data_IF_441105087913
#
_entry.id   IF_441105087913
#
_cell.length_a   1.000
_cell.length_b   1.000
_cell.length_c   1.000
_cell.angle_alpha   90.00
_cell.angle_beta   90.00
_cell.angle_gamma   90.00
#
_symmetry.space_group_name_H-M   'P 1'
#
loop_
_entity.id
_entity.type
_entity.pdbx_description
1 polymer ?
#
# COMPACT_ATOMS: atom_id res chain seq x y z
N UNK A 1 3.16 14.46 6.79
CA UNK A 1 3.55 15.64 7.88
C UNK A 1 2.10 15.31 9.19
N UNK A 2 0.84 15.87 8.89
CA UNK A 2 -0.36 15.84 10.18
C UNK A 2 -0.01 15.11 10.77
N UNK A 3 0.38 13.62 10.78
CA UNK A 3 -0.22 12.65 11.43
C UNK A 3 1.45 12.42 12.35
N UNK A 4 2.48 12.75 12.06
CA UNK A 4 3.87 12.85 12.50
C UNK A 4 3.77 14.23 13.70
N UNK A 5 3.08 15.25 13.10
CA UNK A 5 2.96 16.15 13.97
C UNK A 5 1.96 16.00 15.23
N UNK A 6 0.88 15.60 15.14
CA UNK A 6 0.23 15.00 15.86
C UNK A 6 0.32 13.63 16.85
N UNK A 7 1.51 12.86 16.62
CA UNK A 7 2.12 11.62 17.16
C UNK A 7 2.83 12.72 18.25
N UNK A 8 4.24 13.25 17.68
CA UNK A 8 5.13 13.81 18.34
C UNK A 8 4.70 14.78 19.41
N UNK A 9 4.12 15.90 18.95
CA UNK A 9 3.30 17.08 19.72
C UNK A 9 2.13 17.08 20.14
N UNK A 10 1.09 15.82 19.74
CA UNK A 10 0.14 16.19 20.54
C UNK A 10 -0.13 15.33 21.93
N UNK A 11 -1.05 14.98 22.36
CA UNK A 11 -1.43 14.47 23.31
C UNK A 11 -0.83 13.05 23.42
N UNK A 12 -0.22 12.14 22.51
CA UNK A 12 0.22 10.66 22.59
C UNK A 12 1.87 11.08 22.64
N UNK A 13 2.72 12.10 22.92
CA UNK A 13 4.21 12.37 23.08
C UNK A 13 4.63 11.39 22.56
N UNK A 14 4.69 11.05 21.45
CA UNK A 14 4.99 9.77 21.34
C UNK A 14 6.95 9.50 21.03
N UNK A 15 7.92 9.34 21.71
CA UNK A 15 9.37 9.24 21.32
C UNK A 15 9.41 8.63 20.14
N UNK A 16 9.42 9.09 18.42
CA UNK A 16 9.97 9.43 17.25
C UNK A 16 10.23 9.95 16.70
N UNK A 17 10.83 9.82 16.05
CA UNK A 17 10.81 11.08 14.78
C UNK A 17 10.48 11.28 13.17
N UNK A 18 10.17 11.40 12.56
CA UNK A 18 9.72 10.97 10.88
C UNK A 18 11.20 11.52 10.18
N UNK A 19 11.34 10.39 8.84
CA UNK A 19 11.52 11.11 7.98
C UNK A 19 10.99 10.70 6.41
N UNK A 20 11.20 11.94 5.80
CA UNK A 20 10.19 11.48 4.40
C UNK A 20 11.68 12.22 3.38
N UNK A 21 11.61 10.96 2.53
CA UNK A 21 12.10 11.72 1.28
C UNK A 21 10.97 12.89 0.14
N UNK A 22 11.40 13.73 -0.04
CA UNK A 22 10.77 14.38 -1.29
C UNK A 22 11.73 14.29 -2.18
N UNK A 23 11.00 14.80 -3.55
CA UNK A 23 11.77 14.86 -5.02
C UNK A 23 11.86 16.19 -5.29
N UNK A 24 12.33 16.72 -6.17
CA UNK A 24 12.78 17.81 -7.18
C UNK A 24 12.07 17.46 -8.60
N UNK A 25 11.43 16.86 -8.94
CA UNK A 25 10.69 16.35 -10.23
C UNK A 25 9.02 17.06 -9.72
N UNK A 26 8.68 17.74 -10.75
CA UNK A 26 7.31 17.94 -11.27
C UNK A 26 6.83 16.85 -12.32
N UNK A 27 5.32 16.90 -11.64
CA UNK A 27 4.47 15.85 -12.08
C UNK A 27 2.95 15.67 -11.59
N UNK A 28 2.35 15.55 -12.68
CA UNK A 28 0.56 15.84 -12.13
C UNK A 28 0.38 15.00 -10.49
N UNK A 29 -0.16 16.20 -9.83
CA UNK A 29 -0.66 15.45 -8.37
C UNK A 29 -2.03 15.16 -8.42
N UNK A 30 -2.39 14.26 -8.04
CA UNK A 30 -4.13 13.85 -8.24
C UNK A 30 -4.68 14.33 -7.08
N UNK A 31 -5.75 14.28 -6.81
CA UNK A 31 -6.76 14.77 -5.64
C UNK A 31 -6.51 13.29 -4.87
N UNK A 32 -6.62 13.34 -3.41
CA UNK A 32 -6.41 11.80 -2.64
C UNK A 32 -7.59 11.05 -2.78
N UNK A 33 -7.44 9.82 -2.86
CA UNK A 33 -8.39 9.56 -2.98
C UNK A 33 -9.51 9.60 -1.87
N UNK A 34 -10.93 9.25 -1.66
CA UNK A 34 -11.81 9.67 -0.19
C UNK A 34 -11.38 8.38 0.59
N UNK A 35 -10.71 8.14 2.09
CA UNK A 35 -10.73 6.99 3.18
C UNK A 35 -9.09 6.62 2.48
N UNK A 36 -8.09 7.26 1.83
CA UNK A 36 -6.72 6.39 2.13
C UNK A 36 -5.51 7.13 2.72
N UNK A 37 -6.80 7.90 3.76
CA UNK A 37 -5.94 8.86 5.36
C UNK A 37 -5.14 7.80 5.68
N UNK A 38 -6.11 6.45 5.95
CA UNK A 38 -5.00 5.31 7.11
C UNK A 38 -4.66 4.60 6.42
N UNK A 39 -4.50 5.15 4.96
CA UNK A 39 -3.58 3.79 4.22
C UNK A 39 -2.24 4.45 3.81
N UNK A 40 -2.58 5.68 3.91
CA UNK A 40 -1.01 6.75 3.43
C UNK A 40 -0.33 6.72 4.96
N UNK A 41 -0.87 6.65 5.93
CA UNK A 41 -0.38 6.31 7.30
C UNK A 41 0.30 5.41 7.65
N UNK A 42 -0.60 4.27 7.50
CA UNK A 42 -0.11 2.61 7.44
C UNK A 42 0.69 1.81 6.22
N UNK A 43 1.43 2.82 5.35
CA UNK A 43 1.99 2.60 4.64
C UNK A 43 1.65 2.04 2.91
N UNK A 44 0.55 1.25 2.49
CA UNK A 44 -0.01 1.21 1.35
C UNK A 44 -1.45 1.65 1.30
N UNK A 45 -2.02 1.77 -0.09
CA UNK A 45 -3.15 1.80 -0.08
C UNK A 45 -3.76 1.63 -1.89
N UNK A 46 -4.67 1.14 -2.26
CA UNK A 46 -5.09 0.92 -3.61
C UNK A 46 -5.61 1.78 -4.17
N UNK A 47 -4.55 2.10 -5.60
CA UNK A 47 -5.09 3.46 -5.76
C UNK A 47 -5.56 3.60 -7.22
N UNK A 48 -5.97 2.00 -7.85
CA UNK A 48 -6.79 2.35 -9.21
C UNK A 48 -6.74 0.75 -9.13
N UNK A 49 -8.02 0.31 -9.86
CA UNK A 49 -7.85 -1.28 -10.88
C UNK A 49 -8.20 -1.15 -12.48
N UNK A 50 -7.49 -1.75 -13.15
CA UNK A 50 -7.37 -1.49 -14.48
C UNK A 50 -8.00 -2.59 -14.84
N UNK A 51 -9.31 -3.10 -15.70
CA UNK A 51 -9.49 -4.44 -16.01
C UNK A 51 -8.50 -5.11 -17.16
N UNK A 52 -8.63 -6.56 -17.04
CA UNK A 52 -8.44 -7.03 -18.31
C UNK A 52 -8.84 -8.79 -18.43
N UNK A 53 -8.53 -9.06 -19.61
CA UNK A 53 -9.70 -10.58 -19.39
C UNK A 53 -7.87 -11.60 -19.57
N UNK A 54 -6.52 -11.37 -19.87
CA UNK A 54 -5.87 -12.53 -20.30
C UNK A 54 -5.10 -12.74 -18.70
N UNK A 55 -5.38 -11.96 -17.62
CA UNK A 55 -4.27 -12.16 -16.29
C UNK A 55 -5.16 -11.25 -15.74
N UNK A 56 -4.10 -10.96 -14.60
CA UNK A 56 -3.97 -9.98 -13.25
C UNK A 56 -3.08 -10.04 -12.45
N UNK A 57 -2.38 -9.12 -12.30
CA UNK A 57 -0.91 -8.73 -11.23
C UNK A 57 -1.56 -7.62 -10.92
N UNK A 58 -0.41 -7.55 -9.45
CA UNK A 58 -0.30 -6.16 -8.50
C UNK A 58 1.05 -5.63 -8.74
N UNK A 59 0.54 -4.65 -8.63
CA UNK A 59 2.03 -3.58 -8.97
C UNK A 59 1.85 -2.83 -7.71
N UNK A 60 2.83 -2.44 -7.60
CA UNK A 60 3.40 -1.51 -6.32
C UNK A 60 4.18 -0.80 -6.58
N UNK A 61 4.13 0.62 -6.05
CA UNK A 61 5.27 1.96 -6.47
C UNK A 61 5.38 2.90 -5.43
N UNK A 62 6.11 3.55 -5.38
CA UNK A 62 6.48 4.64 -4.36
C UNK A 62 7.26 6.12 -4.86
N UNK A 63 7.02 7.25 -4.42
CA UNK A 63 7.76 8.24 -5.11
C UNK A 63 7.15 8.53 -6.19
N UNK A 64 9.11 9.07 -7.04
CA UNK A 64 8.80 9.18 -8.46
C UNK A 64 8.26 8.10 -9.34
N UNK A 65 8.84 7.65 -8.65
CA UNK A 65 8.43 5.27 -9.69
C UNK A 65 7.16 5.51 -9.95
N UNK A 66 6.18 5.80 -8.89
CA UNK A 66 4.98 4.81 -8.90
C UNK A 66 4.15 5.46 -10.25
N UNK A 67 4.69 6.91 -10.76
CA UNK A 67 3.63 7.23 -11.83
C UNK A 67 4.28 6.21 -12.79
N UNK A 68 5.81 5.63 -13.02
CA UNK A 68 6.08 4.93 -14.21
C UNK A 68 4.93 3.51 -13.90
N UNK A 69 4.78 3.06 -12.77
CA UNK A 69 4.07 1.66 -12.25
C UNK A 69 2.66 1.99 -12.93
N UNK A 70 2.18 3.24 -13.16
CA UNK A 70 0.65 3.69 -13.61
C UNK A 70 0.91 3.36 -15.02
N UNK A 71 1.66 4.11 -15.57
CA UNK A 71 1.88 3.94 -16.70
C UNK A 71 2.36 2.48 -17.49
N UNK A 72 3.02 1.52 -16.64
CA UNK A 72 3.41 0.54 -17.25
C UNK A 72 1.67 -0.84 -16.98
N UNK A 73 0.82 -0.25 -15.50
CA UNK A 73 -0.40 -0.38 -15.64
C UNK A 73 -1.03 -0.33 -16.79
N UNK A 74 -0.98 0.62 -17.86
CA UNK A 74 -2.10 0.86 -18.88
C UNK A 74 -1.28 0.28 -20.22
N UNK A 75 -0.03 -0.14 -19.95
CA UNK A 75 0.72 -0.80 -21.06
C UNK A 75 0.03 -2.35 -20.80
N UNK A 76 0.36 -2.88 -19.64
CA UNK A 76 -0.25 -4.33 -19.76
C UNK A 76 -1.49 -4.30 -19.72
N UNK A 77 -2.66 -3.61 -19.56
CA UNK A 77 -3.97 -3.62 -19.92
C UNK A 77 -4.49 -3.33 -21.52
N UNK A 78 -4.12 -2.53 -22.30
CA UNK A 78 -4.04 -2.12 -23.61
C UNK A 78 -3.37 -2.73 -24.66
N UNK A 79 -1.82 -3.63 -24.01
CA UNK A 79 -1.37 -3.85 -25.57
C UNK A 79 -1.14 -5.41 -25.06
N UNK A 80 -1.51 -5.66 -23.93
CA UNK A 80 -1.53 -7.46 -23.11
C UNK A 80 -2.61 -8.05 -22.90
N UNK A 81 -3.66 -7.25 -22.71
CA UNK A 81 -5.04 -7.42 -22.06
C UNK A 81 -4.60 -7.70 -20.67
N UNK A 82 -3.81 -7.67 -20.01
CA UNK A 82 -3.52 -7.78 -18.31
C UNK A 82 -3.90 -6.85 -17.44
N UNK A 83 -5.10 -7.44 -16.68
CA UNK A 83 -5.47 -6.26 -15.62
C UNK A 83 -4.27 -6.12 -14.40
N UNK A 84 -5.05 -5.19 -13.76
CA UNK A 84 -3.85 -4.95 -12.50
C UNK A 84 -4.25 -4.17 -11.44
N UNK A 85 -3.99 -4.49 -10.10
CA UNK A 85 -4.38 -3.77 -9.10
C UNK A 85 -2.87 -2.18 -8.80
N UNK A 86 -3.42 -1.34 -8.97
CA UNK A 86 -2.03 -0.52 -8.49
C UNK A 86 -2.29 -0.12 -7.08
N UNK A 87 -1.17 -0.02 -6.50
CA UNK A 87 -0.89 0.45 -4.95
C UNK A 87 0.30 1.55 -5.15
N UNK A 88 -0.45 2.49 -4.19
CA UNK A 88 1.09 3.63 -3.73
C UNK A 88 1.21 3.23 -2.38
N UNK A 89 2.67 2.70 -2.08
CA UNK A 89 3.29 2.28 -1.01
C UNK A 89 4.06 3.96 -0.24
N UNK A 90 3.38 4.11 0.81
CA UNK A 90 3.86 5.41 1.28
C UNK A 90 5.00 5.30 2.48
N UNK A 91 5.58 3.60 2.87
CA UNK A 91 6.35 3.34 4.08
C UNK A 91 6.43 1.78 3.55
N UNK A 92 7.36 1.25 2.54
CA UNK A 92 7.98 -0.19 3.14
C UNK A 92 7.86 -0.46 4.30
N UNK A 93 9.29 0.56 4.70
CA UNK A 93 9.68 0.25 6.56
C UNK A 93 8.38 -0.16 7.12
N UNK A 94 7.40 0.60 7.41
CA UNK A 94 7.09 0.29 8.46
C UNK A 94 5.44 -0.97 8.06
N UNK A 95 5.21 -0.83 6.80
CA UNK A 95 4.67 -2.26 6.57
C UNK A 95 5.52 -3.27 6.96
N UNK A 96 7.22 -3.53 6.97
CA UNK A 96 7.67 -4.32 7.06
C UNK A 96 7.81 -4.84 8.91
N UNK A 97 7.66 -3.70 9.34
CA UNK A 97 7.41 -3.70 10.82
C UNK A 97 6.23 -4.14 11.34
N UNK A 98 4.89 -4.08 10.77
CA UNK A 98 4.11 -4.46 10.93
C UNK A 98 3.71 -6.02 10.43
N UNK A 99 4.42 -6.20 9.78
CA UNK A 99 4.40 -7.84 9.24
C UNK A 99 4.81 -8.65 10.49
N UNK A 100 6.57 -7.94 10.44
CA UNK A 100 7.22 -8.68 11.36
C UNK A 100 6.67 -8.68 13.45
N UNK A 101 5.92 -7.66 13.41
CA UNK A 101 4.56 -7.82 14.65
C UNK A 101 4.07 -8.71 14.76
N UNK A 102 3.40 -8.86 13.49
CA UNK A 102 2.24 -9.50 13.61
C UNK A 102 2.93 -11.32 13.44
N UNK A 103 3.65 -11.66 12.67
CA UNK A 103 4.34 -12.51 12.96
C UNK A 103 5.13 -13.28 13.83
N UNK A 104 5.76 -12.14 15.03
CA UNK A 104 6.34 -12.06 15.78
C UNK A 104 4.89 -12.70 17.41
N UNK A 105 3.85 -11.96 17.17
CA UNK A 105 3.07 -12.19 17.99
C UNK A 105 2.35 -13.59 17.42
N UNK A 106 2.19 -14.03 16.33
CA UNK A 106 1.60 -15.42 15.88
C UNK A 106 2.38 -16.77 16.33
N UNK A 107 3.75 -16.03 16.14
CA UNK A 107 4.93 -17.25 16.85
C UNK A 107 4.61 -17.75 18.32
N UNK A 108 4.35 -16.42 19.42
CA UNK A 108 4.44 -16.58 20.72
C UNK A 108 2.48 -16.87 21.35
N UNK A 109 1.72 -16.88 20.51
CA UNK A 109 0.14 -17.24 20.52
C UNK A 109 -0.26 -18.10 19.89
N UNK A 110 0.37 -19.44 19.39
CA UNK A 110 -0.34 -20.70 18.45
C UNK A 110 -1.40 -21.21 18.77
N UNK A 111 -2.54 -20.58 19.77
CA UNK A 111 -3.51 -21.17 20.29
C UNK A 111 -4.82 -20.35 19.96
N UNK A 112 -4.04 -19.08 19.73
CA UNK A 112 -4.99 -17.64 19.45
C UNK A 112 -5.27 -17.38 18.21
N UNK A 113 -5.68 -17.02 17.52
CA UNK A 113 -6.28 -16.21 15.85
C UNK A 113 -5.47 -15.84 15.39
N UNK A 114 -4.68 -15.64 14.27
CA UNK A 114 -3.41 -15.54 13.89
C UNK A 114 -3.69 -14.20 13.31
N UNK A 115 -2.76 -13.12 13.49
CA UNK A 115 -2.86 -11.84 12.97
C UNK A 115 -2.38 -11.65 11.94
N UNK A 116 -3.01 -10.75 10.93
CA UNK A 116 -2.84 -10.61 9.45
C UNK A 116 -2.00 -9.57 9.12
N UNK A 117 -0.69 -9.27 8.79
CA UNK A 117 -0.17 -8.21 8.25
C UNK A 117 -1.11 -7.27 7.67
N UNK A 118 -0.35 -5.89 7.47
CA UNK A 118 -2.11 -4.32 7.21
C UNK A 118 -1.81 -4.67 5.57
N UNK A 119 -0.39 -5.22 5.11
CA UNK A 119 0.01 -5.48 3.69
C UNK A 119 -0.74 -6.45 3.11
N UNK A 120 -0.78 -8.04 4.25
CA UNK A 120 -1.77 -8.82 3.51
C UNK A 120 -3.27 -8.58 3.58
N UNK A 121 -3.56 -7.40 4.41
CA UNK A 121 -5.25 -6.84 4.40
C UNK A 121 -5.66 -6.54 3.21
N UNK A 122 -4.19 -5.50 2.23
CA UNK A 122 -4.56 -4.54 1.55
C UNK A 122 -4.24 -5.21 0.26
N UNK A 123 -3.96 -5.86 0.41
CA UNK A 123 -3.31 -6.75 -1.02
C UNK A 123 -3.85 -8.17 -0.91
N UNK A 124 -4.99 -8.51 -0.31
CA UNK A 124 -5.62 -9.84 -0.18
C UNK A 124 -6.22 -9.62 -1.74
N UNK A 125 -5.75 -11.05 -2.25
CA UNK A 125 -6.73 -11.41 -4.00
C UNK A 125 -8.15 -11.58 -3.53
N UNK A 126 -8.78 -10.64 -4.28
CA UNK A 126 -10.26 -10.59 -4.17
C UNK A 126 -10.30 -12.67 -5.30
N UNK A 127 -11.00 -13.22 -4.78
CA UNK A 127 -11.13 -14.43 -5.57
C UNK A 127 -11.61 -14.23 -6.64
N UNK A 128 -11.07 -14.73 -7.74
CA UNK A 128 -11.72 -14.96 -9.23
C UNK A 128 -12.68 -16.31 -8.76
N UNK A 129 -14.04 -15.65 -9.17
CA UNK A 129 -15.00 -16.90 -9.19
C UNK A 129 -14.53 -17.59 -10.30
N UNK A 130 -14.03 -18.79 -9.50
CA UNK A 130 -13.83 -19.96 -10.91
C UNK A 130 -14.85 -21.11 -9.87
N UNK A 131 -16.16 -20.95 -10.01
CA UNK A 131 -16.44 -22.41 -10.57
C UNK A 131 -15.87 -23.40 -10.41
N UNK A 132 -15.42 -24.09 -9.47
CA UNK A 132 -15.54 -25.55 -9.72
C UNK A 132 -16.56 -26.57 -9.31
#
# INVERSE_FOLDING_TARGET
>A
MHDGLTRMYGEAQENIYYYITTLNENYHMPAMPAGAEEGIRKGIYKLETLEGSKGKVQLLGSGSILRHVREAAQILANDYGVGSDVYSVTSFTELARDGQDCERWNMLHPMETPRVPYIAQVMKRRASGGVY
#
